data_IF_832757303594
#
_entry.id   IF_832757303594
#
_cell.length_a   1.000
_cell.length_b   1.000
_cell.length_c   1.000
_cell.angle_alpha   90.00
_cell.angle_beta   90.00
_cell.angle_gamma   90.00
#
_symmetry.space_group_name_H-M   'P 1'
#
loop_
_entity.id
_entity.type
_entity.pdbx_description
1 polymer ?
#
# COMPACT_ATOMS: atom_id res chain seq x y z
N UNK A 1 -7.29 21.13 -26.81
CA UNK A 1 -6.27 20.20 -27.83
C UNK A 1 -7.25 18.95 -27.61
N UNK A 2 -7.62 18.34 -29.01
CA UNK A 2 -8.81 17.47 -29.16
C UNK A 2 -7.53 16.14 -28.44
N UNK A 3 -8.75 14.94 -27.31
CA UNK A 3 -8.17 13.82 -26.70
C UNK A 3 -9.14 12.41 -27.82
N UNK A 4 -7.65 12.04 -28.63
CA UNK A 4 -7.89 11.06 -29.74
C UNK A 4 -8.26 9.73 -28.61
N UNK A 5 -9.55 9.73 -29.01
CA UNK A 5 -9.60 7.97 -28.09
C UNK A 5 -8.99 6.83 -29.32
N UNK A 6 -7.94 6.07 -29.12
CA UNK A 6 -7.59 5.04 -29.02
C UNK A 6 -8.20 4.15 -28.78
N UNK A 7 -8.48 3.10 -30.16
CA UNK A 7 -9.19 2.26 -29.53
C UNK A 7 -8.68 0.90 -29.04
N UNK A 8 -9.35 0.09 -28.45
CA UNK A 8 -9.21 -1.07 -27.85
C UNK A 8 -8.95 -2.25 -29.24
N UNK A 9 -7.49 -2.16 -29.28
CA UNK A 9 -7.36 -3.36 -30.40
C UNK A 9 -7.12 -4.79 -30.02
N UNK A 10 -8.44 -5.76 -30.56
CA UNK A 10 -8.69 -6.45 -30.01
C UNK A 10 -8.04 -7.81 -31.41
N UNK A 11 -6.70 -9.06 -30.83
CA UNK A 11 -6.11 -9.49 -31.89
C UNK A 11 -7.04 -10.78 -32.26
N UNK A 12 -7.27 -11.51 -33.27
CA UNK A 12 -8.04 -12.33 -33.32
C UNK A 12 -7.52 -13.86 -32.38
N UNK A 13 -8.46 -14.91 -32.12
CA UNK A 13 -8.18 -15.78 -31.13
C UNK A 13 -7.48 -16.96 -31.96
N UNK A 14 -6.15 -17.17 -30.86
CA UNK A 14 -5.58 -18.40 -32.19
C UNK A 14 -6.13 -19.86 -31.80
N UNK A 15 -6.99 -20.49 -32.65
CA UNK A 15 -7.25 -21.56 -32.46
C UNK A 15 -6.67 -22.95 -32.71
N UNK A 16 -6.28 -23.57 -31.38
CA UNK A 16 -5.79 -24.67 -31.55
C UNK A 16 -6.72 -26.21 -31.04
N UNK A 17 -6.92 -26.62 -32.24
CA UNK A 17 -8.38 -27.76 -32.34
C UNK A 17 -9.61 -26.40 -31.82
N UNK A 18 -10.98 -27.17 -31.33
CA UNK A 18 -11.85 -26.84 -30.47
C UNK A 18 -12.15 -26.12 -29.71
N UNK A 19 -11.40 -25.55 -28.65
CA UNK A 19 -10.70 -24.66 -28.13
C UNK A 19 -10.40 -23.53 -28.19
N UNK A 20 -10.83 -22.24 -27.93
CA UNK A 20 -10.82 -20.88 -28.38
C UNK A 20 -9.99 -20.42 -26.70
N UNK A 21 -8.78 -19.92 -27.10
CA UNK A 21 -8.06 -19.03 -25.59
C UNK A 21 -7.97 -17.85 -25.95
N UNK A 22 -8.07 -17.15 -24.61
CA UNK A 22 -7.87 -15.60 -24.49
C UNK A 22 -6.49 -15.44 -23.36
N UNK A 23 -5.70 -14.45 -24.54
CA UNK A 23 -4.94 -14.36 -23.97
C UNK A 23 -5.27 -13.04 -23.33
N UNK A 24 -4.61 -12.42 -22.13
CA UNK A 24 -5.09 -11.56 -21.26
C UNK A 24 -3.42 -10.93 -21.11
N UNK A 25 -3.30 -10.73 -22.52
CA UNK A 25 -1.57 -9.38 -22.22
C UNK A 25 -2.17 -7.86 -21.18
N UNK A 26 -1.40 -8.09 -20.31
CA UNK A 26 -1.73 -6.56 -19.52
C UNK A 26 -0.89 -5.84 -20.34
N UNK A 27 -1.24 -4.93 -20.71
CA UNK A 27 -0.81 -3.08 -21.45
C UNK A 27 -0.09 -2.23 -20.07
N UNK A 28 0.56 -3.11 -19.77
CA UNK A 28 1.73 -2.42 -18.36
C UNK A 28 2.45 -1.35 -19.40
N UNK A 29 1.87 0.25 -18.73
CA UNK A 29 2.64 1.14 -18.85
C UNK A 29 2.77 1.95 -17.25
N UNK A 30 4.44 2.14 -17.72
CA UNK A 30 4.77 2.44 -16.47
C UNK A 30 5.19 1.62 -14.74
N UNK A 31 5.33 0.81 -14.74
CA UNK A 31 6.38 0.76 -13.04
C UNK A 31 7.30 -0.16 -13.78
N UNK A 32 8.63 0.44 -13.92
CA UNK A 32 10.19 0.17 -13.68
C UNK A 32 10.68 -1.35 -13.99
N UNK A 33 11.40 -1.44 -15.05
CA UNK A 33 12.58 -2.35 -15.71
C UNK A 33 13.13 -3.01 -14.15
N UNK A 34 13.18 -4.22 -14.64
CA UNK A 34 14.47 -5.24 -14.11
C UNK A 34 13.77 -5.98 -12.95
N UNK A 35 12.82 -6.88 -12.59
CA UNK A 35 12.57 -7.97 -12.20
C UNK A 35 11.82 -9.03 -12.92
N UNK A 36 12.05 -9.21 -14.19
CA UNK A 36 11.34 -9.79 -14.87
C UNK A 36 11.13 -11.20 -14.79
N UNK A 37 12.22 -12.17 -15.17
CA UNK A 37 12.46 -13.54 -15.28
C UNK A 37 12.15 -14.42 -14.34
N UNK A 38 12.28 -14.03 -12.95
CA UNK A 38 11.55 -14.97 -12.20
C UNK A 38 10.01 -15.39 -11.63
N UNK A 39 9.59 -13.53 -12.15
CA UNK A 39 8.09 -13.30 -11.65
C UNK A 39 7.60 -14.02 -12.98
N UNK A 40 7.61 -13.86 -13.70
CA UNK A 40 6.93 -14.28 -15.23
C UNK A 40 6.75 -15.98 -15.00
N UNK A 41 8.04 -16.71 -14.13
CA UNK A 41 7.92 -17.93 -14.01
C UNK A 41 6.95 -18.63 -13.36
N UNK A 42 6.70 -18.04 -12.10
CA UNK A 42 5.91 -18.04 -11.03
C UNK A 42 4.43 -17.91 -11.51
N UNK A 43 4.20 -16.89 -12.04
CA UNK A 43 2.59 -16.53 -12.89
C UNK A 43 2.39 -17.66 -13.86
N UNK A 44 3.65 -17.93 -14.84
CA UNK A 44 3.34 -19.13 -15.47
C UNK A 44 3.13 -20.42 -15.18
N UNK A 45 4.07 -20.47 -14.16
CA UNK A 45 3.59 -22.28 -13.50
C UNK A 45 2.45 -22.42 -12.46
N UNK A 46 1.85 -20.96 -12.12
CA UNK A 46 0.64 -21.04 -11.08
C UNK A 46 -0.20 -20.95 -12.28
N UNK A 47 -0.40 -20.49 -13.33
CA UNK A 47 -1.36 -20.17 -14.88
C UNK A 47 -1.58 -21.74 -15.20
N UNK A 48 -0.38 -22.60 -15.51
CA UNK A 48 -0.84 -23.71 -16.04
C UNK A 48 -0.97 -24.71 -15.09
N UNK A 49 -1.14 -24.62 -13.79
CA UNK A 49 -1.57 -25.30 -12.59
C UNK A 49 -3.24 -25.36 -12.94
N UNK A 50 -3.34 -23.79 -12.35
CA UNK A 50 -5.12 -23.70 -12.99
C UNK A 50 -5.80 -23.51 -13.60
N UNK A 51 -5.19 -23.61 -14.94
CA UNK A 51 -5.76 -24.29 -16.23
C UNK A 51 -5.96 -25.85 -16.40
N UNK A 52 -5.07 -26.86 -16.12
CA UNK A 52 -4.99 -28.42 -15.66
C UNK A 52 -5.74 -28.82 -14.26
N UNK A 53 -5.54 -28.08 -13.45
CA UNK A 53 -7.30 -28.01 -12.76
C UNK A 53 -8.34 -27.29 -13.59
N UNK A 54 -8.74 -27.08 -14.55
CA UNK A 54 -10.14 -26.83 -14.54
C UNK A 54 -10.40 -27.84 -16.10
N UNK A 55 -9.52 -28.32 -16.43
CA UNK A 55 -9.40 -29.10 -17.93
C UNK A 55 -9.70 -30.76 -17.45
N UNK A 56 -9.79 -31.19 -16.05
CA UNK A 56 -9.76 -32.49 -15.70
C UNK A 56 -11.17 -33.07 -15.43
N UNK A 57 -12.55 -32.38 -14.93
CA UNK A 57 -13.28 -32.27 -15.29
C UNK A 57 -14.70 -31.96 -15.97
N UNK A 58 -15.20 -33.64 -16.89
CA UNK A 58 -16.21 -33.45 -17.96
C UNK A 58 -17.43 -33.91 -16.92
N UNK A 59 -17.68 -34.03 -15.11
CA UNK A 59 -18.80 -34.22 -14.57
C UNK A 59 -19.49 -33.35 -14.20
N UNK A 60 -20.42 -32.80 -13.82
CA UNK A 60 -21.41 -31.90 -13.33
C UNK A 60 -20.98 -32.05 -11.77
N UNK A 61 -19.84 -31.91 -11.30
CA UNK A 61 -19.46 -31.81 -10.05
C UNK A 61 -19.25 -30.00 -10.01
N UNK A 62 -19.71 -29.52 -9.44
CA UNK A 62 -19.31 -28.11 -8.49
C UNK A 62 -18.48 -27.98 -7.64
N UNK A 63 -16.87 -27.88 -8.79
CA UNK A 63 -15.91 -27.99 -7.99
C UNK A 63 -15.54 -26.83 -7.90
N UNK A 64 -15.57 -26.58 -6.44
CA UNK A 64 -15.18 -25.60 -5.49
C UNK A 64 -13.84 -24.82 -5.78
N UNK A 65 -13.88 -23.78 -6.05
CA UNK A 65 -12.56 -23.09 -6.55
C UNK A 65 -11.71 -23.22 -4.80
N UNK A 66 -10.80 -23.67 -5.57
CA UNK A 66 -9.40 -24.15 -4.48
C UNK A 66 -9.42 -22.98 -3.69
N UNK A 67 -9.75 -22.07 -2.61
CA UNK A 67 -9.69 -20.96 -2.53
C UNK A 67 -8.20 -20.39 -1.54
N UNK A 68 -7.86 -21.95 -1.37
CA UNK A 68 -6.12 -21.84 -0.44
C UNK A 68 -5.36 -21.58 -1.78
N UNK A 69 -5.52 -21.70 -2.82
CA UNK A 69 -4.65 -21.49 -3.98
C UNK A 69 -4.89 -19.91 -4.54
N UNK A 70 -6.21 -19.82 -4.50
CA UNK A 70 -6.50 -18.47 -4.27
C UNK A 70 -5.55 -17.38 -3.55
N UNK A 71 -5.76 -18.19 -2.27
CA UNK A 71 -5.05 -17.00 -1.07
C UNK A 71 -3.61 -17.22 -1.66
N UNK A 72 -2.77 -18.39 -1.84
CA UNK A 72 -1.39 -18.60 -1.97
C UNK A 72 -1.06 -17.53 -3.05
N UNK A 73 -1.48 -17.18 -4.33
CA UNK A 73 -1.65 -16.76 -5.44
C UNK A 73 -1.93 -15.17 -4.72
N UNK A 74 -2.68 -14.78 -3.69
CA UNK A 74 -3.11 -13.13 -3.74
C UNK A 74 -1.68 -12.55 -2.53
N UNK A 75 -1.17 -13.97 -1.69
CA UNK A 75 -0.09 -13.54 -1.01
C UNK A 75 1.42 -13.47 -1.66
N UNK A 76 1.60 -14.21 -2.42
CA UNK A 76 2.50 -13.86 -3.64
C UNK A 76 2.54 -12.65 -4.59
N UNK A 77 1.36 -12.38 -5.37
CA UNK A 77 1.33 -10.88 -5.81
C UNK A 77 1.53 -10.03 -5.12
N UNK A 78 1.51 -10.00 -3.37
CA UNK A 78 1.55 -8.78 -2.67
C UNK A 78 2.89 -9.00 -2.25
N UNK A 79 3.47 -10.09 -1.88
CA UNK A 79 4.98 -9.74 -1.36
C UNK A 79 5.59 -8.80 -1.46
N UNK A 80 6.18 -8.58 -2.94
CA UNK A 80 6.83 -7.91 -3.51
C UNK A 80 6.36 -6.28 -3.10
N UNK A 81 5.53 -5.81 -3.03
CA UNK A 81 4.58 -4.36 -3.15
C UNK A 81 4.72 -4.44 -1.61
N UNK A 82 4.39 -5.56 -0.46
CA UNK A 82 4.73 -5.16 0.62
C UNK A 82 5.66 -5.18 1.51
N UNK A 83 7.11 -5.45 0.83
CA UNK A 83 8.47 -4.95 1.07
C UNK A 83 8.69 -3.61 0.60
N UNK A 84 8.15 -3.51 -0.51
CA UNK A 84 8.68 -1.68 -0.93
C UNK A 84 7.95 -0.49 -0.25
N UNK A 85 6.49 -1.27 0.11
CA UNK A 85 5.12 0.10 0.23
C UNK A 85 4.80 0.12 1.66
N UNK A 86 4.15 0.97 2.36
CA UNK A 86 3.29 1.03 3.18
C UNK A 86 2.22 0.25 2.88
N UNK A 87 1.74 -0.82 3.73
CA UNK A 87 0.54 -1.57 3.95
C UNK A 87 -0.33 -1.12 4.11
N UNK A 88 -1.66 -0.62 3.87
CA UNK A 88 -2.90 -0.46 4.69
C UNK A 88 -3.85 -1.82 4.41
N UNK A 89 -4.48 -2.57 4.79
CA UNK A 89 -5.73 -3.89 4.28
C UNK A 89 -5.05 -4.24 3.02
N UNK A 90 -5.53 -3.91 1.87
CA UNK A 90 -5.17 -4.66 0.91
C UNK A 90 -4.89 -3.49 -0.13
N UNK A 91 -4.29 -2.21 -0.10
CA UNK A 91 -3.98 -1.22 -0.64
C UNK A 91 -2.34 -0.92 -0.02
N UNK A 92 -1.55 -0.23 -1.21
CA UNK A 92 -0.13 -0.39 -1.06
C UNK A 92 0.21 1.29 -1.20
N UNK A 93 0.85 1.99 0.02
CA UNK A 93 1.42 3.49 -0.71
C UNK A 93 2.59 4.06 -0.45
N UNK A 94 2.83 4.68 -1.29
CA UNK A 94 4.19 4.95 -1.23
C UNK A 94 3.83 6.90 -1.26
N UNK A 95 5.24 8.01 -0.94
CA UNK A 95 5.82 8.84 -1.46
C UNK A 95 6.69 8.60 -2.90
N UNK A 96 6.83 7.71 -3.65
CA UNK A 96 7.43 7.31 -4.45
C UNK A 96 6.39 6.99 -5.66
N UNK A 97 5.29 7.04 -5.46
CA UNK A 97 4.01 6.19 -6.28
C UNK A 97 3.01 7.71 -6.73
N UNK A 98 3.51 8.83 -6.70
CA UNK A 98 3.13 9.94 -7.67
C UNK A 98 3.10 11.17 -6.37
N UNK A 99 2.73 12.22 -6.52
CA UNK A 99 2.73 13.72 -5.80
C UNK A 99 2.23 12.93 -4.31
N UNK A 100 2.88 13.80 -3.72
CA UNK A 100 2.54 13.70 -2.29
C UNK A 100 1.84 15.31 -1.94
N UNK A 101 0.66 15.32 -1.27
CA UNK A 101 0.47 16.72 -0.55
C UNK A 101 -0.31 16.91 0.46
N UNK A 102 0.24 18.32 1.14
CA UNK A 102 -0.58 18.55 2.27
C UNK A 102 -1.70 18.32 2.66
N UNK A 103 -2.19 17.82 3.27
CA UNK A 103 -4.00 17.92 4.01
C UNK A 103 -3.86 19.14 4.74
N UNK A 104 -2.75 19.82 5.63
CA UNK A 104 -3.30 20.41 6.48
C UNK A 104 -3.17 19.95 7.63
N UNK A 105 -2.90 20.74 8.68
CA UNK A 105 -2.78 20.12 10.34
C UNK A 105 -1.60 19.17 11.01
N UNK A 106 -0.69 19.01 9.51
CA UNK A 106 0.38 18.04 10.05
C UNK A 106 0.48 17.01 9.58
N UNK A 107 -0.68 16.82 8.44
CA UNK A 107 -0.97 15.49 7.64
C UNK A 107 -0.79 15.94 6.04
N UNK A 108 -0.70 14.38 5.44
CA UNK A 108 -0.24 14.56 4.11
C UNK A 108 -1.03 13.61 3.39
N UNK A 109 -1.11 13.38 2.38
CA UNK A 109 -1.94 12.27 1.62
C UNK A 109 -0.52 11.47 1.04
N UNK A 110 -0.71 10.12 0.88
CA UNK A 110 0.18 9.20 -0.29
C UNK A 110 -0.80 8.72 -0.84
N UNK A 111 -0.87 9.04 -2.12
CA UNK A 111 -0.80 7.75 -3.47
C UNK A 111 -0.34 6.29 -3.06
N UNK A 112 -1.38 5.29 -3.74
CA UNK A 112 -1.21 4.04 -4.25
C UNK A 112 -1.94 3.38 -4.90
N UNK A 113 -2.17 2.11 -4.64
CA UNK A 113 -3.22 1.23 -5.26
C UNK A 113 -3.51 0.33 -4.76
N UNK A 114 -5.05 -0.08 -4.86
CA UNK A 114 -5.55 -0.81 -4.51
C UNK A 114 -5.16 -2.05 -5.13
N UNK A 115 -5.10 -3.28 -4.71
CA UNK A 115 -5.18 -4.58 -5.12
C UNK A 115 -5.66 -5.86 -4.41
N UNK A 116 -6.62 -6.74 -5.37
CA UNK A 116 -7.24 -7.77 -5.10
C UNK A 116 -6.98 -9.01 -6.26
N UNK A 117 -7.20 -9.62 -6.03
CA UNK A 117 -7.09 -11.26 -6.82
C UNK A 117 -8.90 -11.86 -6.75
N UNK A 118 -9.64 -11.94 -7.90
CA UNK A 118 -10.72 -12.31 -7.42
C UNK A 118 -11.32 -13.80 -8.47
N UNK A 119 -11.49 -14.59 -7.91
CA UNK A 119 -12.24 -15.81 -8.81
C UNK A 119 -13.44 -15.11 -9.46
N UNK A 120 -13.46 -15.66 -10.83
CA UNK A 120 -15.01 -15.23 -11.68
C UNK A 120 -15.41 -16.30 -12.82
N UNK A 121 -16.16 -15.98 -13.16
CA UNK A 121 -16.60 -17.41 -14.29
C UNK A 121 -15.85 -17.84 -15.62
N UNK A 122 -14.84 -16.59 -15.86
CA UNK A 122 -13.67 -16.56 -17.03
C UNK A 122 -12.62 -16.59 -16.51
N UNK A 123 -12.50 -17.37 -14.84
CA UNK A 123 -10.96 -17.59 -14.35
C UNK A 123 -10.82 -16.55 -13.33
N UNK A 124 -9.47 -16.42 -12.89
CA UNK A 124 -9.09 -15.83 -12.01
C UNK A 124 -9.12 -13.76 -12.45
N UNK A 125 -8.89 -13.11 -12.32
CA UNK A 125 -8.83 -11.76 -11.92
C UNK A 125 -8.06 -10.92 -11.42
N UNK A 126 -7.53 -9.83 -11.69
CA UNK A 126 -6.28 -8.55 -10.61
C UNK A 126 -7.41 -7.74 -10.71
N UNK A 127 -7.97 -7.27 -9.56
CA UNK A 127 -8.37 -5.86 -9.46
C UNK A 127 -7.52 -4.99 -9.10
N UNK A 128 -7.10 -3.70 -10.11
CA UNK A 128 -5.80 -2.55 -9.72
C UNK A 128 -6.93 -1.76 -9.64
N UNK A 129 -7.35 -0.74 -8.45
CA UNK A 129 -7.45 0.80 -8.59
C UNK A 129 -6.76 1.81 -7.85
N UNK A 130 -7.08 3.01 -8.25
CA UNK A 130 -5.87 4.55 -7.87
C UNK A 130 -6.38 4.60 -6.07
N UNK A 131 -5.71 4.69 -5.34
CA UNK A 131 -6.02 4.74 -4.05
C UNK A 131 -4.76 6.09 -3.55
N UNK A 132 -5.85 6.67 -2.84
CA UNK A 132 -4.74 7.61 -1.49
C UNK A 132 -5.61 7.51 -0.10
N UNK A 133 -4.34 7.76 0.34
CA UNK A 133 -4.52 7.74 2.30
C UNK A 133 -3.92 9.18 2.86
N UNK A 134 -4.24 9.59 3.77
CA UNK A 134 -3.52 10.67 4.91
C UNK A 134 -2.36 9.48 5.75
N UNK A 135 -1.11 10.34 6.10
CA UNK A 135 0.03 9.61 6.79
C UNK A 135 -0.04 11.28 7.60
N UNK A 136 0.75 10.99 8.56
CA UNK A 136 1.09 11.86 9.22
C UNK A 136 2.44 12.19 8.78
N UNK A 137 2.86 13.67 8.56
CA UNK A 137 3.92 14.33 7.80
C UNK A 137 5.47 14.23 8.73
N UNK A 138 6.55 13.67 8.16
CA UNK A 138 7.74 13.25 9.15
C UNK A 138 8.03 14.61 9.45
N UNK A 139 6.98 14.99 10.73
CA UNK A 139 7.61 16.43 11.23
C UNK A 139 8.23 16.51 12.73
N UNK A 140 9.06 17.27 13.33
CA UNK A 140 8.80 17.41 14.44
C UNK A 140 7.71 17.37 15.56
N UNK A 141 7.44 16.53 16.70
CA UNK A 141 6.29 16.63 17.53
C UNK A 141 5.96 18.00 17.82
N UNK A 142 6.86 18.80 18.12
CA UNK A 142 6.58 20.42 18.65
C UNK A 142 6.28 21.20 17.15
N UNK A 143 6.63 20.79 15.90
CA UNK A 143 5.92 21.54 14.82
C UNK A 143 4.66 20.94 14.32
N UNK A 144 4.40 19.38 14.40
CA UNK A 144 3.37 18.79 13.99
C UNK A 144 2.01 19.89 14.92
N UNK A 145 2.01 19.85 16.54
CA UNK A 145 1.15 20.96 17.41
C UNK A 145 1.07 22.12 16.98
N UNK A 146 2.35 22.72 16.65
CA UNK A 146 2.16 24.12 16.35
C UNK A 146 1.06 24.28 15.01
N UNK A 147 1.20 23.60 14.44
CA UNK A 147 0.76 23.25 12.68
C UNK A 147 -0.98 22.56 12.84
N UNK A 148 -1.41 22.35 14.41
CA UNK A 148 -2.48 21.61 14.56
C UNK A 148 -3.15 22.40 15.92
N UNK A 149 -2.52 23.21 16.58
CA UNK A 149 -3.66 23.92 17.27
C UNK A 149 -3.13 25.49 17.36
N UNK A 150 -2.46 25.72 16.27
CA UNK A 150 -2.11 27.40 15.98
C UNK A 150 -1.00 28.13 17.07
N UNK A 151 -0.65 27.29 17.89
CA UNK A 151 0.18 27.91 19.13
C UNK A 151 1.94 28.30 18.33
N UNK A 152 2.09 28.88 18.26
CA UNK A 152 3.35 29.66 17.48
C UNK A 152 4.23 29.94 18.90
N UNK A 153 4.19 30.02 19.74
CA UNK A 153 4.97 30.49 21.00
C UNK A 153 5.26 29.28 22.26
N UNK A 154 6.41 28.47 22.28
CA UNK A 154 6.89 27.88 22.24
C UNK A 154 6.94 28.24 23.65
N UNK A 155 6.96 28.72 24.49
CA UNK A 155 7.52 29.57 25.87
C UNK A 155 6.12 29.63 26.41
N UNK A 156 4.95 29.69 26.31
CA UNK A 156 4.15 29.55 26.70
C UNK A 156 3.53 28.38 27.62
N UNK A 157 2.62 28.07 28.83
CA UNK A 157 2.68 26.51 28.79
C UNK A 157 1.44 26.58 28.30
N UNK A 158 0.53 25.55 27.13
CA UNK A 158 -0.53 25.43 27.35
C UNK A 158 -1.63 25.24 28.14
N UNK A 159 -2.93 25.86 27.75
CA UNK A 159 -3.97 25.80 28.66
C UNK A 159 -4.59 24.47 28.82
N UNK A 160 -4.77 24.36 29.73
CA UNK A 160 -5.55 22.82 30.06
C UNK A 160 -6.61 22.27 28.92
N UNK A 161 -6.94 22.60 28.42
CA UNK A 161 -8.12 23.02 27.15
C UNK A 161 -7.39 21.85 26.22
N UNK A 162 -5.92 22.46 25.95
CA UNK A 162 -5.04 22.10 25.01
C UNK A 162 -4.48 20.85 25.15
N UNK A 163 -4.17 21.00 26.52
CA UNK A 163 -3.13 19.45 26.97
C UNK A 163 -4.43 18.42 26.62
N UNK A 164 -5.53 18.59 27.23
CA UNK A 164 -6.84 17.54 26.84
C UNK A 164 -6.73 17.16 25.66
N UNK A 165 -7.01 18.49 24.64
CA UNK A 165 -6.66 17.98 23.01
C UNK A 165 -5.74 17.10 22.18
N UNK A 166 -4.25 17.83 23.45
CA UNK A 166 -3.00 17.09 22.44
C UNK A 166 -2.76 15.32 23.11
N UNK A 167 -3.24 15.68 23.92
CA UNK A 167 -3.07 14.12 24.73
C UNK A 167 -4.26 12.97 24.22
N UNK A 168 -5.15 13.82 23.70
CA UNK A 168 -6.20 13.12 22.53
C UNK A 168 -5.69 12.70 21.24
N UNK A 169 -4.88 12.84 20.75
CA UNK A 169 -4.52 13.44 19.06
C UNK A 169 -2.96 12.73 19.50
N UNK A 170 -2.10 12.66 20.42
CA UNK A 170 -1.14 12.04 20.33
C UNK A 170 -1.18 10.37 20.85
N UNK A 171 -2.52 10.02 20.94
CA UNK A 171 -2.42 8.98 21.86
C UNK A 171 -1.97 7.98 20.90
N UNK A 172 -1.26 6.70 21.27
CA UNK A 172 -0.99 5.50 20.29
C UNK A 172 -0.31 6.35 19.12
N UNK A 173 -0.10 7.69 19.09
CA UNK A 173 0.74 7.98 17.88
C UNK A 173 2.23 7.35 17.89
N UNK A 174 2.79 6.82 17.03
CA UNK A 174 4.39 6.02 17.08
C UNK A 174 5.36 7.46 16.66
N UNK A 175 6.18 7.72 17.42
CA UNK A 175 7.41 8.68 17.35
C UNK A 175 8.38 8.34 17.28
N UNK A 176 9.70 8.38 16.15
CA UNK A 176 11.20 8.03 16.35
C UNK A 176 11.66 9.41 17.23
N UNK A 177 12.62 8.80 17.85
CA UNK A 177 13.40 10.01 19.03
C UNK A 177 14.69 9.80 18.41
N UNK A 178 15.52 10.62 17.62
CA UNK A 178 17.14 10.58 17.39
C UNK A 178 17.90 10.85 18.59
N UNK A 179 18.70 10.15 19.13
CA UNK A 179 19.56 10.23 19.64
C UNK A 179 20.85 10.10 19.61
N UNK A 180 21.78 11.13 18.93
CA UNK A 180 23.15 10.90 19.05
C UNK A 180 23.75 10.12 20.49
N UNK A 181 24.21 9.06 20.14
CA UNK A 181 25.33 8.37 21.28
C UNK A 181 26.32 9.26 21.07
N UNK A 182 26.85 10.19 22.06
CA UNK A 182 28.66 10.86 22.08
C UNK A 182 29.65 9.77 22.32
N UNK A 183 29.23 8.51 22.58
CA UNK A 183 30.51 7.54 23.17
C UNK A 183 30.82 7.05 21.51
N UNK A 184 29.64 6.93 20.77
CA UNK A 184 29.60 5.98 19.87
C UNK A 184 30.22 7.00 18.10
N UNK A 185 29.68 8.23 18.26
CA UNK A 185 29.32 9.18 17.59
C UNK A 185 28.42 8.60 15.98
N UNK A 186 27.11 7.92 16.64
CA UNK A 186 25.98 6.92 15.84
C UNK A 186 25.01 7.86 16.27
N UNK A 187 24.00 8.03 15.03
CA UNK A 187 22.65 8.26 15.59
C UNK A 187 22.07 7.05 15.86
N UNK A 188 21.34 7.03 16.99
CA UNK A 188 20.27 6.30 17.46
C UNK A 188 18.88 6.37 17.12
N UNK A 189 18.34 5.46 16.53
CA UNK A 189 16.67 5.65 16.25
C UNK A 189 15.82 4.89 16.77
N UNK A 190 15.01 5.32 17.89
CA UNK A 190 14.11 4.54 18.49
C UNK A 190 13.05 4.85 17.99
N UNK A 191 11.91 3.94 17.82
CA UNK A 191 10.49 4.01 17.41
C UNK A 191 9.66 4.02 18.73
N UNK A 192 8.32 4.76 19.90
CA UNK A 192 8.08 4.45 20.98
C UNK A 192 6.80 5.05 20.77
N UNK A 193 5.72 4.31 21.42
CA UNK A 193 4.26 4.96 21.08
C UNK A 193 4.08 5.45 22.03
N UNK A 194 3.14 6.74 21.97
CA UNK A 194 2.45 7.88 22.49
C UNK A 194 1.74 7.33 23.46
N UNK A 195 1.69 7.10 25.15
CA UNK A 195 0.77 6.53 25.75
C UNK A 195 0.23 7.77 26.48
N UNK A 196 0.55 9.15 26.72
CA UNK A 196 0.47 10.08 27.54
C UNK A 196 1.62 10.93 27.48
N UNK A 197 0.78 12.24 28.22
CA UNK A 197 1.90 13.50 28.00
C UNK A 197 2.12 13.43 29.51
N UNK A 198 3.43 14.17 30.20
CA UNK A 198 3.39 14.01 31.92
C UNK A 198 3.01 15.31 32.20
N UNK A 199 2.00 15.60 33.19
CA UNK A 199 1.85 17.16 33.82
C UNK A 199 2.77 17.95 34.23
N UNK A 200 4.02 17.33 34.52
CA UNK A 200 5.27 18.38 34.97
C UNK A 200 6.04 19.12 33.73
N UNK A 201 6.13 20.06 33.03
CA UNK A 201 7.36 20.41 32.51
C UNK A 201 8.56 20.04 32.83
N UNK A 202 9.41 19.81 31.84
CA UNK A 202 11.27 18.76 31.81
C UNK A 202 11.59 20.26 32.39
N UNK A 203 11.95 19.78 33.53
CA UNK A 203 13.10 21.75 33.82
C UNK A 203 14.27 21.32 33.08
N UNK A 204 14.31 22.43 32.69
CA UNK A 204 15.01 23.41 31.50
C UNK A 204 16.48 23.88 32.22
#
# INVERSE_FOLDING_TARGET
>A
MKLKRQGLKRRDPISIGSKQYFVLEFNIFSITERIESLRWLSLWLISQTFINYNSSCTCSQRVETPQEAIQVLDIVLRATPAEKYTVVGRSFFSTELGPKGSLGEGLEYWRGFYQSLRPTQLGLSLNIDVSARSFFEAILVTEFLAKHFYHTDRSKHLPDRDCIKVKKTLKRVKVEVRLRDWTKNEEVKRTYTINGLSAEPLEQ
#
